data_IF_245202370502
#
_entry.id   IF_245202370502
#
_cell.length_a   1.000
_cell.length_b   1.000
_cell.length_c   1.000
_cell.angle_alpha   90.00
_cell.angle_beta   90.00
_cell.angle_gamma   90.00
#
_symmetry.space_group_name_H-M   'P 1'
#
loop_
_entity.id
_entity.type
_entity.pdbx_description
1 polymer ?
#
# COMPACT_ATOMS: atom_id res chain seq x y z
N UNK A 1 -19.73 -15.08 -27.20
CA UNK A 1 -20.42 -13.93 -26.30
C UNK A 1 -22.02 -13.46 -26.80
N UNK A 2 -22.21 -14.84 -27.42
CA UNK A 2 -23.47 -13.55 -28.42
C UNK A 2 -24.29 -13.14 -27.48
N UNK A 3 -24.67 -11.71 -27.60
CA UNK A 3 -25.57 -11.08 -26.79
C UNK A 3 -25.08 -10.22 -25.56
N UNK A 4 -23.79 -10.75 -25.83
CA UNK A 4 -22.94 -9.82 -24.48
C UNK A 4 -21.96 -8.81 -24.76
N UNK A 5 -21.51 -7.98 -23.90
CA UNK A 5 -20.55 -7.20 -24.57
C UNK A 5 -19.04 -7.37 -23.50
N UNK A 6 -18.11 -7.63 -24.54
CA UNK A 6 -16.96 -8.37 -24.14
C UNK A 6 -15.79 -7.21 -23.68
N UNK A 7 -15.34 -6.95 -22.94
CA UNK A 7 -14.50 -6.05 -21.97
C UNK A 7 -13.18 -6.21 -21.49
N UNK A 8 -11.78 -5.47 -21.25
CA UNK A 8 -10.83 -5.89 -20.30
C UNK A 8 -11.21 -5.72 -18.95
N UNK A 9 -10.77 -6.76 -18.12
CA UNK A 9 -10.96 -6.87 -17.04
C UNK A 9 -10.67 -6.24 -16.20
N UNK A 10 -11.29 -5.24 -15.32
CA UNK A 10 -10.82 -3.87 -14.36
C UNK A 10 -9.57 -4.61 -13.44
N UNK A 11 -8.54 -3.17 -13.06
CA UNK A 11 -7.61 -3.27 -12.69
C UNK A 11 -7.92 -2.93 -11.58
N UNK A 12 -8.08 -2.96 -9.94
CA UNK A 12 -7.61 -2.42 -8.60
C UNK A 12 -6.93 -2.06 -8.26
N UNK A 13 -6.34 -0.86 -8.57
CA UNK A 13 -4.79 -0.39 -8.23
C UNK A 13 -4.99 -0.14 -6.82
N UNK A 14 -5.74 -0.14 -5.69
CA UNK A 14 -5.28 0.36 -4.27
C UNK A 14 -6.39 -0.33 -3.67
N UNK A 15 -6.14 -1.87 -3.28
CA UNK A 15 -7.02 -2.92 -2.32
C UNK A 15 -6.21 -2.74 -1.15
N UNK A 16 -6.81 -3.33 0.28
CA UNK A 16 -6.30 -4.08 1.39
C UNK A 16 -6.67 -5.30 1.49
N UNK A 17 -5.98 -6.37 0.70
CA UNK A 17 -6.75 -7.99 0.53
C UNK A 17 -5.39 -8.68 1.37
N UNK A 18 -4.47 -8.54 1.54
CA UNK A 18 -3.63 -9.21 2.23
C UNK A 18 -2.89 -8.44 3.40
N UNK A 19 -1.89 -9.41 4.09
CA UNK A 19 -1.06 -9.05 5.19
C UNK A 19 -1.31 -8.29 6.58
N UNK A 20 -0.79 -7.86 7.28
CA UNK A 20 -0.96 -7.27 8.74
C UNK A 20 -1.84 -6.52 8.90
N UNK A 21 -2.63 -5.56 8.69
CA UNK A 21 -3.19 -4.54 8.51
C UNK A 21 -5.07 -5.25 8.12
N UNK A 22 -4.89 -6.23 7.23
CA UNK A 22 -6.09 -6.88 6.93
C UNK A 22 -6.74 -7.93 8.00
N UNK A 23 -5.25 -8.24 8.40
CA UNK A 23 -5.77 -9.59 9.63
C UNK A 23 -5.74 -8.87 10.87
N UNK A 24 -5.55 -7.54 11.14
CA UNK A 24 -5.68 -7.04 12.56
C UNK A 24 -7.15 -6.85 12.23
N UNK A 25 -8.11 -6.16 10.95
CA UNK A 25 -9.16 -5.73 11.50
C UNK A 25 -10.10 -7.24 11.06
N UNK A 26 -9.17 -8.11 10.95
CA UNK A 26 -10.18 -9.82 11.47
C UNK A 26 -10.06 -10.04 12.71
N UNK A 27 -9.15 -9.66 13.28
CA UNK A 27 -9.06 -9.80 15.16
C UNK A 27 -9.82 -8.76 15.87
N UNK A 28 -10.20 -7.23 15.18
CA UNK A 28 -11.13 -6.67 16.16
C UNK A 28 -12.43 -7.09 15.65
N UNK A 29 -12.44 -7.54 15.26
CA UNK A 29 -14.56 -7.95 14.58
C UNK A 29 -14.09 -9.70 14.82
N UNK A 30 -14.06 -9.95 15.91
CA UNK A 30 -14.15 -11.77 16.28
C UNK A 30 -15.48 -12.36 15.78
N UNK A 31 -16.83 -11.81 16.27
CA UNK A 31 -18.10 -12.02 15.74
C UNK A 31 -18.09 -12.24 15.17
N UNK A 32 -17.59 -11.58 13.87
CA UNK A 32 -18.03 -11.99 12.40
C UNK A 32 -17.79 -13.38 11.79
N UNK A 33 -16.94 -13.99 12.73
CA UNK A 33 -16.45 -15.49 12.59
C UNK A 33 -17.48 -16.12 12.59
N UNK A 34 -18.01 -16.15 13.61
CA UNK A 34 -19.17 -16.76 13.99
C UNK A 34 -20.67 -16.52 13.14
N UNK A 35 -20.75 -15.67 11.90
CA UNK A 35 -21.64 -15.80 11.40
C UNK A 35 -20.99 -15.99 9.47
N UNK A 36 -19.62 -16.63 9.57
CA UNK A 36 -19.49 -16.75 8.11
C UNK A 36 -20.21 -17.60 7.57
N UNK A 37 -20.76 -17.15 6.39
CA UNK A 37 -21.12 -18.32 5.27
C UNK A 37 -20.27 -19.05 4.27
N UNK A 38 -19.15 -18.78 4.49
CA UNK A 38 -17.87 -19.20 3.40
C UNK A 38 -17.40 -20.76 4.18
N UNK A 39 -18.30 -21.40 2.70
CA UNK A 39 -17.61 -22.88 3.20
C UNK A 39 -16.17 -22.93 3.82
N UNK A 40 -15.90 -23.67 4.51
CA UNK A 40 -14.32 -24.43 5.10
C UNK A 40 -14.02 -25.21 3.95
N UNK A 41 -13.29 -25.02 3.31
CA UNK A 41 -12.27 -26.22 2.13
C UNK A 41 -11.27 -26.28 3.08
N UNK A 42 -11.42 -27.75 2.61
CA UNK A 42 -9.86 -28.47 3.31
C UNK A 42 -8.72 -28.11 2.60
N UNK A 43 -8.00 -27.22 3.21
CA UNK A 43 -6.65 -26.70 3.01
C UNK A 43 -6.92 -25.10 3.07
N UNK A 44 -7.74 -24.28 3.45
CA UNK A 44 -8.04 -23.13 3.48
C UNK A 44 -7.73 -22.81 5.19
N UNK A 45 -6.75 -21.77 4.59
CA UNK A 45 -6.17 -21.00 6.42
C UNK A 45 -7.06 -20.72 7.33
N UNK A 46 -7.96 -19.99 6.62
CA UNK A 46 -9.74 -19.19 7.35
C UNK A 46 -10.72 -19.18 6.92
N UNK A 47 -11.86 -18.86 7.22
CA UNK A 47 -12.96 -18.69 7.08
C UNK A 47 -13.37 -17.41 7.84
N UNK A 48 -13.08 -16.08 6.61
CA UNK A 48 -13.45 -14.45 7.41
C UNK A 48 -14.81 -14.90 7.42
N UNK A 49 -15.20 -13.22 8.36
CA UNK A 49 -16.17 -12.72 8.98
C UNK A 49 -16.73 -12.25 7.18
N UNK A 50 -17.88 -11.33 7.41
CA UNK A 50 -18.65 -10.23 6.67
C UNK A 50 -17.99 -9.34 6.18
N UNK A 51 -17.08 -8.23 7.47
CA UNK A 51 -16.56 -7.17 7.42
C UNK A 51 -15.17 -7.41 6.42
N UNK A 52 -14.67 -8.07 7.00
CA UNK A 52 -13.04 -8.32 6.26
C UNK A 52 -13.12 -9.76 5.88
N UNK A 53 -13.18 -10.18 4.80
CA UNK A 53 -13.39 -11.44 3.96
C UNK A 53 -11.98 -12.14 3.86
N UNK A 54 -11.62 -13.18 4.21
CA UNK A 54 -10.65 -14.34 3.86
C UNK A 54 -9.84 -13.98 2.57
N UNK A 55 -8.53 -13.71 2.47
CA UNK A 55 -7.86 -14.03 1.30
C UNK A 55 -8.63 -14.83 0.18
N UNK A 56 -8.81 -16.50 0.44
CA UNK A 56 -9.97 -16.70 -0.54
C UNK A 56 -11.26 -16.49 -1.55
N UNK A 57 -12.05 -15.65 -0.35
CA UNK A 57 -13.20 -15.20 -0.52
C UNK A 57 -12.64 -13.79 -1.50
N UNK A 58 -11.98 -12.94 -0.87
CA UNK A 58 -11.82 -12.01 -1.64
C UNK A 58 -11.61 -12.07 -3.14
N UNK A 59 -11.25 -13.15 -3.56
CA UNK A 59 -10.45 -13.29 -4.91
C UNK A 59 -12.00 -13.71 -5.84
N UNK A 60 -13.04 -14.44 -4.93
CA UNK A 60 -14.06 -14.89 -5.75
C UNK A 60 -14.91 -13.73 -5.58
N UNK A 61 -14.88 -12.77 -4.45
CA UNK A 61 -15.66 -11.14 -4.89
C UNK A 61 -15.47 -10.43 -5.97
N UNK A 62 -13.79 -10.26 -5.96
CA UNK A 62 -13.71 -9.52 -6.84
C UNK A 62 -13.57 -9.77 -8.40
N UNK A 63 -13.45 -10.84 -8.57
CA UNK A 63 -13.83 -11.29 -9.28
C UNK A 63 -15.38 -11.05 -10.10
N UNK A 64 -16.02 -11.43 -9.31
CA UNK A 64 -17.67 -11.44 -9.14
C UNK A 64 -18.06 -9.92 -9.70
N UNK A 65 -17.22 -8.89 -9.31
CA UNK A 65 -17.13 -7.46 -9.96
C UNK A 65 -16.33 -7.02 -10.98
N UNK A 66 -15.78 -7.73 -11.96
CA UNK A 66 -15.26 -7.61 -13.55
C UNK A 66 -14.03 -7.17 -13.05
N UNK A 67 -13.40 -7.52 -11.96
CA UNK A 67 -11.86 -7.46 -11.64
C UNK A 67 -10.85 -8.51 -11.94
N UNK A 68 -10.04 -8.22 -12.44
CA UNK A 68 -8.84 -9.64 -13.00
C UNK A 68 -7.74 -9.50 -12.29
N UNK A 69 -7.35 -8.12 -11.49
CA UNK A 69 -6.42 -7.56 -10.58
C UNK A 69 -6.03 -6.72 -9.68
N UNK A 70 -6.30 -7.30 -8.67
CA UNK A 70 -5.83 -6.56 -7.75
C UNK A 70 -4.32 -6.43 -6.95
N UNK A 71 -4.37 -5.05 -6.57
CA UNK A 71 -2.53 -4.66 -5.77
C UNK A 71 -3.01 -4.14 -4.59
N UNK A 72 -2.04 -4.70 -3.54
CA UNK A 72 -2.25 -4.83 -2.25
C UNK A 72 -1.61 -3.18 -1.70
N UNK A 73 -2.26 -2.55 -1.34
CA UNK A 73 -1.69 -0.95 -1.75
C UNK A 73 -0.82 -0.48 -0.76
N UNK A 74 -0.10 -1.19 0.42
CA UNK A 74 0.67 -0.96 1.33
C UNK A 74 1.07 -2.53 2.34
N UNK A 75 1.99 -2.92 1.44
CA UNK A 75 2.95 -3.83 2.08
C UNK A 75 4.23 -3.63 3.04
N UNK A 76 4.50 -3.38 4.45
CA UNK A 76 5.16 -3.49 5.36
C UNK A 76 6.29 -4.48 4.75
N UNK A 77 7.83 -3.85 4.12
CA UNK A 77 8.80 -4.76 3.70
C UNK A 77 8.90 -5.62 4.33
N UNK A 78 8.90 -6.27 5.97
CA UNK A 78 9.36 -7.09 6.89
C UNK A 78 8.48 -8.32 6.74
N UNK A 79 6.88 -7.80 6.62
CA UNK A 79 5.94 -9.03 6.25
C UNK A 79 5.29 -9.38 5.16
N UNK A 80 6.62 -8.74 3.98
CA UNK A 80 6.65 -9.24 1.63
C UNK A 80 6.02 -10.68 1.97
N UNK A 81 7.06 -11.37 2.64
CA UNK A 81 6.75 -13.07 2.70
C UNK A 81 5.41 -13.34 3.27
N UNK A 82 4.85 -12.88 3.94
CA UNK A 82 3.55 -13.39 4.46
C UNK A 82 2.37 -12.67 3.65
N UNK A 83 2.74 -11.24 3.14
CA UNK A 83 1.46 -10.77 2.01
C UNK A 83 1.36 -11.84 0.62
N UNK A 84 2.23 -12.21 0.41
CA UNK A 84 2.92 -13.20 -0.67
C UNK A 84 2.32 -14.23 -0.28
N UNK A 85 2.38 -15.04 0.52
CA UNK A 85 1.92 -16.41 0.96
C UNK A 85 -0.02 -16.22 0.98
N UNK A 86 -0.09 -14.80 1.87
CA UNK A 86 -1.65 -14.79 1.52
C UNK A 86 -1.89 -14.63 0.03
N UNK A 87 -1.37 -13.84 -0.85
CA UNK A 87 -1.79 -13.75 -2.39
C UNK A 87 -2.08 -14.89 -3.12
N UNK A 88 -1.09 -15.60 -2.80
CA UNK A 88 -1.01 -16.92 -2.90
C UNK A 88 -2.45 -18.09 -2.76
N UNK A 89 -3.23 -17.64 -1.88
CA UNK A 89 -4.16 -18.22 -1.71
C UNK A 89 -5.58 -17.46 -1.99
N UNK A 90 -5.47 -16.29 -2.50
CA UNK A 90 -6.49 -15.64 -3.42
C UNK A 90 -6.95 -16.45 -4.64
N UNK A 91 -7.53 -16.88 -5.28
CA UNK A 91 -8.05 -17.53 -6.53
C UNK A 91 -8.45 -16.30 -7.40
N UNK A 92 -8.74 -16.57 -8.79
CA UNK A 92 -8.94 -16.45 -9.70
C UNK A 92 -8.31 -14.94 -10.14
N UNK A 93 -7.76 -14.19 -9.54
CA UNK A 93 -7.69 -13.13 -9.72
C UNK A 93 -5.86 -12.78 -9.62
N UNK A 94 -5.29 -11.99 -10.49
CA UNK A 94 -3.89 -11.64 -10.20
C UNK A 94 -3.31 -10.50 -9.61
N UNK A 95 -2.72 -10.37 -8.63
CA UNK A 95 -2.13 -9.97 -7.92
C UNK A 95 -0.80 -9.18 -8.09
N UNK A 96 -0.24 -8.12 -7.14
CA UNK A 96 0.95 -7.41 -6.92
C UNK A 96 0.56 -6.82 -5.25
N UNK A 97 1.55 -6.18 -5.22
CA UNK A 97 1.97 -5.25 -4.16
C UNK A 97 2.79 -4.51 -3.88
N UNK A 98 2.53 -3.20 -3.35
CA UNK A 98 3.38 -1.57 -3.17
C UNK A 98 4.21 -2.07 -1.80
N UNK A 99 5.31 -2.31 -1.79
CA UNK A 99 6.04 -2.26 -0.40
C UNK A 99 6.17 -0.46 0.30
N UNK A 100 5.90 0.13 1.19
CA UNK A 100 5.79 1.06 1.91
C UNK A 100 7.26 1.81 1.69
N UNK A 101 7.81 3.13 1.70
CA UNK A 101 8.74 3.48 1.59
C UNK A 101 8.39 5.08 2.69
N UNK A 102 7.84 5.72 2.22
CA UNK A 102 7.89 7.10 2.82
C UNK A 102 7.69 7.35 4.50
N UNK A 103 8.35 6.06 5.14
CA UNK A 103 8.62 6.65 6.91
C UNK A 103 9.81 5.49 6.89
N UNK A 104 9.90 5.19 6.00
CA UNK A 104 11.46 4.10 6.18
C UNK A 104 12.89 5.36 6.39
N UNK A 105 13.49 4.73 7.31
CA UNK A 105 14.56 5.31 8.47
C UNK A 105 15.42 5.59 7.56
N UNK A 106 16.23 5.13 6.30
CA UNK A 106 17.04 4.50 5.59
C UNK A 106 16.61 6.09 4.45
N UNK A 107 15.49 5.48 3.39
CA UNK A 107 14.83 6.36 2.78
C UNK A 107 15.43 8.10 3.04
N UNK A 108 14.84 8.10 4.40
CA UNK A 108 14.64 9.17 4.73
C UNK A 108 15.92 9.89 4.98
N UNK A 109 17.18 9.14 5.68
CA UNK A 109 18.41 10.07 5.70
C UNK A 109 18.86 10.11 4.48
N UNK A 110 18.97 9.42 3.87
CA UNK A 110 19.38 9.33 2.28
C UNK A 110 18.83 10.86 1.68
N UNK A 111 17.75 10.48 1.92
CA UNK A 111 16.71 12.29 0.93
C UNK A 111 17.10 13.46 1.68
N UNK A 112 17.19 13.29 3.01
CA UNK A 112 17.76 14.39 3.78
C UNK A 112 18.82 14.95 3.28
N UNK A 113 20.02 14.35 3.31
CA UNK A 113 21.23 14.04 2.72
C UNK A 113 21.80 14.10 1.24
N UNK A 114 20.55 14.60 0.45
CA UNK A 114 20.79 14.50 -1.04
C UNK A 114 21.44 13.77 -1.84
N UNK A 115 21.38 12.38 -1.03
CA UNK A 115 22.27 11.33 -1.69
C UNK A 115 20.94 10.63 -2.62
N UNK A 116 20.54 10.74 -3.71
CA UNK A 116 19.54 10.11 -4.61
C UNK A 116 20.19 8.74 -4.75
N UNK A 117 21.53 8.47 -5.08
CA UNK A 117 22.29 7.20 -5.61
C UNK A 117 21.76 6.25 -4.39
N UNK A 118 22.17 6.54 -3.77
CA UNK A 118 21.91 5.60 -2.16
C UNK A 118 20.49 5.23 -2.28
N UNK A 119 19.71 6.10 -2.47
CA UNK A 119 18.27 5.98 -2.08
C UNK A 119 17.69 4.77 -3.20
N UNK A 120 18.16 5.57 -4.50
CA UNK A 120 17.77 4.51 -5.53
C UNK A 120 18.51 2.66 -5.45
N UNK A 121 19.62 3.05 -5.41
CA UNK A 121 19.54 1.86 -4.48
C UNK A 121 19.55 0.91 -3.68
N UNK A 122 18.76 1.70 -2.72
CA UNK A 122 18.41 1.07 -2.26
C UNK A 122 16.75 0.28 -1.89
N UNK A 123 16.31 1.32 -3.16
CA UNK A 123 15.16 0.92 -3.24
C UNK A 123 14.62 0.11 -4.40
N UNK A 124 15.84 0.29 -5.24
CA UNK A 124 15.98 -1.08 -6.30
C UNK A 124 15.95 -2.24 -5.20
N UNK A 125 17.11 -2.30 -4.49
CA UNK A 125 17.56 -3.55 -3.70
C UNK A 125 15.64 -4.02 -2.67
N UNK A 126 14.79 -2.73 -2.00
CA UNK A 126 14.15 -2.97 -1.27
C UNK A 126 12.79 -3.82 -2.16
N UNK A 127 12.38 -3.46 -3.54
CA UNK A 127 11.88 -3.88 -4.30
C UNK A 127 11.83 -4.76 -4.86
N UNK A 128 13.17 -5.46 -5.56
CA UNK A 128 13.55 -7.12 -5.94
C UNK A 128 13.50 -8.03 -4.53
N UNK A 129 13.92 -7.46 -3.10
CA UNK A 129 13.61 -8.07 -1.98
C UNK A 129 12.48 -9.38 -1.74
N UNK A 130 11.41 -7.70 -1.77
CA UNK A 130 10.08 -7.93 -1.15
C UNK A 130 9.28 -8.24 -2.35
N UNK A 131 9.93 -8.19 -3.84
CA UNK A 131 9.07 -8.60 -5.39
C UNK A 131 7.96 -7.47 -5.47
N UNK A 132 8.22 -6.63 -4.66
CA UNK A 132 7.38 -5.15 -4.74
C UNK A 132 6.78 -4.74 -5.97
N UNK A 133 5.58 -3.94 -6.70
CA UNK A 133 5.45 -3.78 -8.32
C UNK A 133 5.84 -2.40 -8.45
N UNK A 134 6.09 -1.39 -7.56
CA UNK A 134 6.63 0.33 -7.10
C UNK A 134 6.66 0.85 -5.78
N UNK A 135 7.11 1.94 -5.84
CA UNK A 135 7.14 2.48 -4.54
C UNK A 135 5.32 2.78 -4.19
N UNK A 136 5.33 3.04 -3.04
CA UNK A 136 4.18 3.54 -2.01
C UNK A 136 4.67 4.04 -0.80
N UNK A 137 4.29 5.50 -0.84
CA UNK A 137 3.84 5.98 0.69
C UNK A 137 2.81 6.60 0.90
N UNK A 138 2.76 6.04 2.24
CA UNK A 138 1.47 6.06 3.49
C UNK A 138 1.86 7.55 4.40
N UNK A 139 0.80 7.99 4.38
CA UNK A 139 1.09 9.12 5.62
C UNK A 139 2.84 9.46 5.65
N UNK A 140 3.22 10.14 4.60
CA UNK A 140 5.18 10.42 4.31
C UNK A 140 5.38 10.67 5.90
N UNK A 141 6.23 10.56 6.48
CA UNK A 141 7.03 11.33 7.77
C UNK A 141 5.93 11.13 8.90
N UNK A 142 4.94 11.28 8.74
CA UNK A 142 3.53 11.35 9.94
C UNK A 142 3.79 10.06 10.64
N UNK A 143 3.62 8.73 9.26
CA UNK A 143 3.60 7.68 10.81
C UNK A 143 4.76 7.35 11.58
N UNK A 144 5.98 7.74 11.13
CA UNK A 144 7.03 8.06 12.64
C UNK A 144 6.53 9.21 13.08
N UNK A 145 6.21 9.94 12.93
CA UNK A 145 5.83 11.25 14.12
C UNK A 145 4.95 10.25 14.57
N UNK A 146 4.18 9.61 14.42
CA UNK A 146 2.91 8.70 15.92
C UNK A 146 3.74 7.81 16.92
N UNK A 147 4.71 7.89 16.47
CA UNK A 147 5.83 6.80 17.08
C UNK A 147 6.14 7.83 18.48
N UNK A 148 6.34 8.97 18.36
CA UNK A 148 6.37 10.21 19.23
C UNK A 148 5.14 10.95 19.65
N UNK A 149 3.97 10.53 19.45
CA UNK A 149 2.13 11.21 19.64
C UNK A 149 2.51 12.40 18.86
N UNK A 150 3.01 12.60 17.93
CA UNK A 150 2.92 13.57 17.12
C UNK A 150 2.21 13.38 15.38
N UNK A 151 2.01 14.04 14.40
CA UNK A 151 1.87 13.83 13.28
C UNK A 151 2.11 15.37 12.27
N UNK A 152 2.72 14.83 11.01
CA UNK A 152 2.25 15.57 10.15
C UNK A 152 0.97 15.85 9.41
N UNK A 153 0.87 17.17 9.47
CA UNK A 153 -0.75 17.16 9.11
C UNK A 153 -0.68 17.84 7.53
N UNK A 154 0.49 18.78 7.41
CA UNK A 154 0.90 19.03 5.97
C UNK A 154 1.92 18.94 5.18
N UNK A 155 2.40 18.81 4.23
CA UNK A 155 3.36 18.23 3.31
C UNK A 155 4.85 19.36 4.05
N UNK A 156 4.70 20.07 4.57
CA UNK A 156 5.55 21.28 5.01
C UNK A 156 6.07 20.88 6.32
N UNK A 157 4.70 19.87 7.65
CA UNK A 157 5.51 19.36 8.65
C UNK A 157 6.80 18.78 9.37
N UNK A 158 7.57 19.75 10.01
CA UNK A 158 8.66 18.47 10.25
C UNK A 158 8.38 16.52 11.11
N UNK A 159 9.27 16.30 9.99
CA UNK A 159 9.56 14.99 10.64
C UNK A 159 9.93 14.91 11.90
N UNK A 160 9.68 14.35 12.77
CA UNK A 160 10.53 14.66 14.22
C UNK A 160 11.81 13.83 14.44
N UNK A 161 13.08 14.33 14.33
CA UNK A 161 14.41 13.63 14.46
C UNK A 161 14.82 13.14 13.19
N UNK A 162 14.22 13.65 11.77
CA UNK A 162 14.80 13.68 10.82
C UNK A 162 15.31 14.69 10.48
N UNK A 163 14.73 15.67 10.77
CA UNK A 163 14.94 17.00 9.82
C UNK A 163 14.83 16.96 8.63
N UNK A 164 13.34 16.42 8.29
CA UNK A 164 12.85 16.48 6.61
C UNK A 164 11.14 16.77 6.89
N UNK A 165 10.70 17.27 5.56
CA UNK A 165 9.43 16.73 5.60
C UNK A 165 8.77 15.78 4.67
N UNK A 166 7.49 15.96 4.94
CA UNK A 166 6.28 14.94 3.57
C UNK A 166 7.09 15.72 2.56
N UNK A 167 6.74 16.78 2.41
CA UNK A 167 6.98 17.05 1.15
C UNK A 167 8.76 16.66 0.02
N UNK A 168 9.47 16.87 1.16
CA UNK A 168 11.15 16.02 0.76
C UNK A 168 10.99 14.93 0.28
N UNK A 169 10.57 13.91 1.37
CA UNK A 169 10.21 12.90 1.24
C UNK A 169 9.55 12.40 -0.10
N UNK A 170 8.12 12.86 -0.60
CA UNK A 170 7.84 13.05 -1.96
C UNK A 170 9.03 12.83 -2.87
N UNK A 171 8.97 14.63 -3.17
CA UNK A 171 9.91 14.86 -3.84
C UNK A 171 11.01 13.76 -4.42
N UNK A 172 11.91 13.63 -3.38
CA UNK A 172 13.17 12.75 -3.16
C UNK A 172 12.67 11.13 -4.09
N UNK A 173 11.62 10.64 -2.93
CA UNK A 173 11.09 9.14 -4.04
C UNK A 173 10.57 9.84 -5.33
N UNK A 174 9.76 11.14 -5.74
CA UNK A 174 9.66 11.00 -7.50
C UNK A 174 11.26 11.06 -8.06
N UNK A 175 12.40 11.65 -7.46
CA UNK A 175 13.46 11.71 -8.45
C UNK A 175 13.79 10.41 -8.32
N UNK A 176 13.48 9.61 -7.27
CA UNK A 176 14.35 7.85 -7.16
C UNK A 176 13.74 7.57 -8.27
N UNK A 177 12.07 7.43 -8.48
CA UNK A 177 11.60 6.83 -9.26
C UNK A 177 12.17 6.84 -10.64
N UNK A 178 12.08 8.05 -11.50
CA UNK A 178 12.56 8.70 -12.26
C UNK A 178 14.24 8.25 -12.74
N UNK A 179 15.06 8.17 -11.60
CA UNK A 179 16.30 8.05 -11.55
C UNK A 179 16.46 6.43 -11.91
N UNK A 180 15.65 5.64 -11.46
CA UNK A 180 15.47 4.11 -11.88
C UNK A 180 14.99 3.69 -13.02
N UNK A 181 13.93 4.75 -13.71
CA UNK A 181 13.38 4.59 -14.55
C UNK A 181 12.09 3.52 -14.85
N UNK A 182 11.55 3.54 -13.44
CA UNK A 182 10.79 2.56 -12.91
C UNK A 182 9.06 2.91 -14.06
N UNK A 183 8.64 1.75 -14.55
CA UNK A 183 7.60 1.59 -15.25
C UNK A 183 6.20 2.19 -14.40
N UNK A 184 6.14 2.42 -13.39
CA UNK A 184 4.86 2.45 -12.47
C UNK A 184 5.27 4.41 -11.56
N UNK A 185 4.47 5.22 -12.04
CA UNK A 185 4.52 6.09 -11.10
C UNK A 185 4.40 5.78 -9.42
N UNK A 186 4.78 6.62 -7.93
CA UNK A 186 4.95 6.75 -6.78
C UNK A 186 3.67 6.79 -6.81
N UNK A 187 3.08 5.39 -5.90
CA UNK A 187 1.86 5.36 -5.37
C UNK A 187 1.40 6.25 -4.07
N UNK A 188 0.42 6.99 -3.81
CA UNK A 188 0.83 8.11 -2.76
C UNK A 188 -0.64 7.71 -1.90
N UNK A 189 -0.36 7.63 -0.48
CA UNK A 189 -1.54 8.20 0.44
C UNK A 189 -1.27 9.11 1.04
N UNK A 190 -1.71 10.49 1.08
CA UNK A 190 -1.37 11.57 1.41
C UNK A 190 -1.53 11.26 3.30
N UNK A 191 -0.89 12.78 3.62
CA UNK A 191 -1.41 13.20 5.28
C UNK A 191 -2.65 13.50 5.57
N UNK A 192 -3.13 13.64 6.48
CA UNK A 192 -4.55 13.53 6.93
C UNK A 192 -5.68 13.65 6.20
N UNK A 193 -5.77 12.34 5.55
CA UNK A 193 -6.47 11.54 4.96
C UNK A 193 -7.83 11.37 5.51
N UNK A 194 -8.62 11.55 5.03
CA UNK A 194 -10.20 11.44 5.97
C UNK A 194 -10.24 12.44 7.05
N UNK A 195 -9.31 13.67 7.36
CA UNK A 195 -9.84 14.86 7.86
C UNK A 195 -11.16 15.75 6.94
N UNK A 196 -11.50 16.30 8.24
CA UNK A 196 -12.29 17.70 7.37
C UNK A 196 -11.01 18.43 6.76
N UNK A 197 -11.40 19.37 5.41
CA UNK A 197 -10.18 20.19 4.94
C UNK A 197 -8.85 19.38 3.93
N UNK A 198 -8.79 18.18 4.12
CA UNK A 198 -7.89 16.99 3.88
C UNK A 198 -7.66 17.82 2.33
N UNK A 199 -8.68 18.35 1.60
CA UNK A 199 -8.46 18.45 -0.06
C UNK A 199 -7.11 19.77 -0.44
N UNK A 200 -6.89 20.26 0.91
CA UNK A 200 -5.67 21.48 0.62
C UNK A 200 -4.42 20.66 0.42
N UNK A 201 -3.93 19.67 1.82
CA UNK A 201 -3.23 19.09 1.54
C UNK A 201 -3.11 18.11 0.35
N UNK A 202 -4.11 16.99 -0.31
CA UNK A 202 -3.95 16.40 -1.56
C UNK A 202 -3.95 17.55 -2.37
N UNK A 203 -4.00 18.60 -2.85
CA UNK A 203 -3.95 19.89 -3.59
C UNK A 203 -2.16 20.01 -3.52
N UNK A 204 -1.85 20.65 -2.62
CA UNK A 204 -0.29 20.72 -2.21
C UNK A 204 0.39 19.51 -2.55
N UNK A 205 0.32 18.19 -2.38
CA UNK A 205 1.07 16.61 -2.67
C UNK A 205 0.86 17.26 -4.04
N UNK A 206 -0.34 17.25 -4.75
CA UNK A 206 -0.17 17.28 -6.48
C UNK A 206 1.18 18.21 -6.80
N UNK A 207 0.72 19.14 -6.28
CA UNK A 207 1.84 20.60 -7.25
C UNK A 207 3.25 20.09 -6.76
N UNK A 208 3.66 19.40 -6.01
CA UNK A 208 5.39 18.30 -5.66
C UNK A 208 5.64 17.94 -7.47
N UNK A 209 4.53 17.99 -8.16
CA UNK A 209 5.01 17.32 -9.19
C UNK A 209 5.12 17.71 -10.61
N UNK A 210 4.96 19.13 -10.36
CA UNK A 210 4.96 20.28 -11.49
C UNK A 210 6.58 20.25 -11.48
#
# INVERSE_FOLDING_TARGET
AAGKTVMAGAVESHAHIAGPKVNEGRNYRPEDKLFTYTPKKKGSRMAGGFSIPTTFKTGYEYARMGYTTCMEAAMPPLFARHVHEEMKDTPIIDEGAYPVFGNNWFVMEYLKNDEIDNAAAYTAWLLNSTKGYAIKVVNPGGTEAWGWGLNCLTVNDPVPYFDITPAEIMTGLMKTNEYLGLPHSMHVHQNSLGNPGNYTVTLDSLKLAE
#
